data_IF_860198112429
#
_entry.id   IF_860198112429
#
_cell.length_a   1.000
_cell.length_b   1.000
_cell.length_c   1.000
_cell.angle_alpha   90.00
_cell.angle_beta   90.00
_cell.angle_gamma   90.00
#
_symmetry.space_group_name_H-M   'P 1'
#
loop_
_entity.id
_entity.type
_entity.pdbx_description
1 polymer ?
#
# COMPACT_ATOMS: atom_id res chain seq x y z
N UNK A 1 -11.30 9.86 -12.91
CA UNK A 1 -11.66 8.21 -11.73
C UNK A 1 -10.68 7.78 -11.32
N UNK A 2 -10.33 8.36 -10.17
CA UNK A 2 -8.98 6.97 -9.64
C UNK A 2 -9.92 5.72 -8.62
N UNK A 3 -9.61 4.91 -9.11
CA UNK A 3 -10.45 3.34 -8.74
C UNK A 3 -9.54 2.44 -7.83
N UNK A 4 -8.05 2.88 -8.16
CA UNK A 4 -6.78 1.61 -7.34
C UNK A 4 -5.71 2.96 -7.54
N UNK A 5 -4.67 2.44 -6.27
CA UNK A 5 -3.87 3.22 -5.83
C UNK A 5 -2.66 2.18 -5.73
N UNK A 6 -1.35 1.34 -6.22
CA UNK A 6 -0.54 0.37 -5.49
C UNK A 6 0.34 1.09 -5.07
N UNK A 7 0.83 0.80 -3.87
CA UNK A 7 2.41 1.78 -3.38
C UNK A 7 2.54 0.72 -2.72
N UNK A 8 4.27 0.38 -2.40
CA UNK A 8 4.74 -0.20 -0.87
C UNK A 8 4.29 -0.34 0.24
N UNK A 9 4.90 -1.75 0.93
CA UNK A 9 4.36 -2.29 2.34
C UNK A 9 4.45 -1.11 3.32
N UNK A 10 4.78 0.06 3.68
CA UNK A 10 5.11 1.05 4.06
C UNK A 10 4.30 1.98 5.15
N UNK A 11 4.47 2.28 6.02
CA UNK A 11 3.12 2.43 7.33
C UNK A 11 2.32 3.78 6.71
N UNK A 12 3.66 4.65 6.18
CA UNK A 12 3.36 6.09 6.06
C UNK A 12 2.59 5.86 4.91
N UNK A 13 2.30 5.13 3.96
CA UNK A 13 0.96 5.10 2.71
C UNK A 13 0.01 4.39 3.43
N UNK A 14 -0.08 3.70 4.76
CA UNK A 14 -1.82 3.74 5.25
C UNK A 14 -2.27 5.20 5.78
N UNK A 15 -1.50 5.88 6.60
CA UNK A 15 -1.58 7.20 6.68
C UNK A 15 -2.10 8.39 5.00
N UNK A 16 -1.07 8.20 3.77
CA UNK A 16 -1.60 8.77 2.74
C UNK A 16 -2.67 8.49 2.21
N UNK A 17 -2.99 7.16 2.09
CA UNK A 17 -4.12 6.63 1.50
C UNK A 17 -6.02 6.81 2.29
N UNK A 18 -5.45 6.72 3.39
CA UNK A 18 -6.74 7.23 3.98
C UNK A 18 -7.17 9.02 4.17
N UNK A 19 -5.75 9.89 3.96
CA UNK A 19 -5.90 11.28 3.71
C UNK A 19 -6.77 11.56 2.31
N UNK A 20 -6.01 10.40 1.33
CA UNK A 20 -6.38 10.35 -0.21
C UNK A 20 -7.85 9.99 -0.38
N UNK A 21 -8.47 9.03 0.58
CA UNK A 21 -9.95 8.54 0.69
C UNK A 21 -10.62 9.35 1.41
N UNK A 22 -10.25 10.24 2.22
CA UNK A 22 -11.16 11.78 2.86
C UNK A 22 -11.20 13.00 2.01
N UNK A 23 -10.21 13.30 1.09
CA UNK A 23 -10.06 13.67 0.08
C UNK A 23 -11.26 14.51 -0.70
N UNK A 24 -11.77 15.97 -0.75
CA UNK A 24 -12.40 16.36 -2.09
C UNK A 24 -11.63 16.37 -3.66
N UNK A 25 -10.38 16.21 -3.56
CA UNK A 25 -9.53 16.26 -4.65
C UNK A 25 -9.51 15.19 -5.38
N UNK A 26 -10.20 14.01 -4.65
CA UNK A 26 -9.80 12.49 -5.08
C UNK A 26 -11.65 12.00 -5.47
N UNK A 27 -12.53 12.40 -5.29
CA UNK A 27 -13.97 12.40 -4.73
C UNK A 27 -14.36 10.79 -5.33
N UNK A 28 -13.89 10.14 -5.76
CA UNK A 28 -14.02 8.71 -6.39
C UNK A 28 -13.53 7.46 -5.52
N UNK A 29 -12.02 7.87 -4.64
CA UNK A 29 -11.18 6.73 -4.61
C UNK A 29 -11.45 6.31 -3.27
N UNK A 30 -11.87 4.99 -2.78
CA UNK A 30 -12.77 4.30 -1.75
C UNK A 30 -11.74 4.09 -0.45
N UNK A 31 -10.47 5.09 -0.66
CA UNK A 31 -9.62 4.92 0.21
C UNK A 31 -8.36 3.45 0.66
N UNK A 32 -8.56 2.81 1.79
CA UNK A 32 -7.95 1.54 1.65
C UNK A 32 -9.05 0.57 1.12
N UNK A 33 -9.99 0.68 0.77
CA UNK A 33 -11.17 -0.56 0.08
C UNK A 33 -10.05 -0.86 -1.26
N UNK A 34 -10.01 0.54 -2.04
CA UNK A 34 -9.20 0.70 -3.51
C UNK A 34 -7.49 0.36 -3.62
N UNK A 35 -6.79 0.39 -1.95
CA UNK A 35 -5.31 0.00 -1.87
C UNK A 35 -5.01 -0.97 -2.31
N UNK A 36 -4.12 -1.01 -3.20
CA UNK A 36 -3.07 -2.04 -3.69
C UNK A 36 -1.88 -2.42 -3.22
N UNK A 37 -1.12 -3.13 -2.81
CA UNK A 37 0.83 -2.96 -2.55
C UNK A 37 1.48 -3.93 -3.73
N UNK A 38 2.65 -3.18 -3.82
CA UNK A 38 3.50 -3.31 -4.64
C UNK A 38 4.02 -4.72 -4.24
N UNK A 39 3.58 -5.91 -5.39
CA UNK A 39 3.71 -7.18 -5.18
C UNK A 39 5.40 -7.29 -5.39
N UNK A 40 6.27 -6.52 -5.68
CA UNK A 40 7.48 -6.78 -5.98
C UNK A 40 7.82 -6.62 -4.41
N UNK A 41 7.73 -5.38 -3.90
CA UNK A 41 8.13 -5.08 -2.19
C UNK A 41 7.50 -6.21 -1.12
N UNK A 42 6.35 -6.98 -1.53
CA UNK A 42 5.96 -7.96 -0.82
C UNK A 42 6.80 -9.34 -0.76
N UNK A 43 7.48 -9.62 -2.17
CA UNK A 43 8.14 -10.76 -2.44
C UNK A 43 9.11 -10.72 -2.12
N UNK A 44 9.83 -9.17 -1.95
CA UNK A 44 11.11 -8.51 -1.17
C UNK A 44 10.69 -9.07 0.29
N UNK A 45 9.98 -8.57 1.01
CA UNK A 45 9.72 -9.05 2.17
C UNK A 45 9.96 -10.44 2.86
N UNK A 46 9.36 -10.82 1.87
CA UNK A 46 9.14 -12.17 2.06
C UNK A 46 10.58 -13.26 2.47
N UNK A 47 11.23 -12.78 1.15
CA UNK A 47 12.47 -13.26 0.82
C UNK A 47 13.34 -12.86 2.22
N UNK A 48 13.27 -11.18 2.61
CA UNK A 48 14.65 -11.08 4.33
C UNK A 48 13.78 -11.84 5.13
N UNK A 49 12.50 -11.98 5.18
CA UNK A 49 11.70 -12.96 6.65
C UNK A 49 12.31 -14.37 6.45
N UNK A 50 12.61 -14.74 5.15
CA UNK A 50 12.80 -16.22 5.09
C UNK A 50 14.49 -16.40 5.40
N UNK A 51 15.31 -15.68 4.74
CA UNK A 51 16.77 -15.53 5.14
C UNK A 51 17.04 -15.20 6.91
N UNK A 52 16.22 -14.23 6.96
CA UNK A 52 16.87 -14.71 8.54
C UNK A 52 16.58 -15.49 9.57
N UNK A 53 15.90 -16.46 9.12
CA UNK A 53 15.83 -17.41 9.89
C UNK A 53 17.10 -18.72 9.92
N UNK A 54 18.14 -18.02 8.76
CA UNK A 54 19.91 -19.01 8.56
C UNK A 54 20.45 -17.60 9.00
N UNK A 55 20.18 -16.78 9.48
CA UNK A 55 21.14 -15.41 10.62
C UNK A 55 20.80 -16.01 11.43
#
# INVERSE_FOLDING_TARGET
QVLSITCDNASNNDTMIEALGDSADVPSFSGQVSRTRCFAHIVNLMAKSLLKQFD
#
